data_IF_261594085578
#
_entry.id   IF_261594085578
#
_cell.length_a   1.000
_cell.length_b   1.000
_cell.length_c   1.000
_cell.angle_alpha   90.00
_cell.angle_beta   90.00
_cell.angle_gamma   90.00
#
_symmetry.space_group_name_H-M   'P 1'
#
loop_
_entity.id
_entity.type
_entity.pdbx_description
1 polymer ?
#
# COMPACT_ATOMS: atom_id res chain seq x y z
N UNK A 1 3.91 -20.86 45.74
CA UNK A 1 5.49 -21.09 46.95
C UNK A 1 6.17 -22.31 46.72
N UNK A 2 7.41 -22.13 47.07
CA UNK A 2 8.48 -21.57 46.42
C UNK A 2 9.06 -22.29 45.81
N UNK A 3 11.07 -21.58 45.31
CA UNK A 3 11.98 -21.35 46.05
C UNK A 3 12.69 -21.24 44.47
N UNK A 4 13.15 -19.74 44.30
CA UNK A 4 14.38 -19.44 45.04
C UNK A 4 15.79 -19.92 44.65
N UNK A 5 16.92 -19.88 43.92
CA UNK A 5 18.39 -19.88 43.80
C UNK A 5 18.77 -18.80 42.95
N UNK A 6 19.77 -17.90 43.81
CA UNK A 6 20.32 -16.94 43.50
C UNK A 6 22.16 -17.73 42.93
N UNK A 7 22.31 -17.10 42.53
CA UNK A 7 23.93 -17.13 42.25
C UNK A 7 24.57 -15.87 41.36
N UNK A 8 25.24 -14.98 42.37
CA UNK A 8 25.97 -13.90 41.41
C UNK A 8 27.53 -14.18 41.14
N UNK A 9 27.94 -13.56 40.06
CA UNK A 9 28.66 -12.93 40.14
C UNK A 9 30.52 -14.06 39.41
N UNK A 10 31.18 -13.35 38.59
CA UNK A 10 31.62 -12.40 38.18
C UNK A 10 31.84 -12.01 36.96
N UNK A 11 31.83 -10.30 36.31
CA UNK A 11 32.21 -9.99 35.33
C UNK A 11 32.85 -10.14 34.26
N UNK A 12 32.43 -10.97 33.15
CA UNK A 12 33.24 -10.72 32.07
C UNK A 12 32.72 -9.94 30.83
N UNK A 13 33.16 -8.71 30.64
CA UNK A 13 32.57 -7.68 29.63
C UNK A 13 32.16 -8.25 28.10
N UNK A 14 31.05 -8.28 27.43
CA UNK A 14 31.12 -9.16 26.37
C UNK A 14 31.45 -8.04 25.47
N UNK A 15 32.21 -9.32 24.45
CA UNK A 15 32.97 -8.86 23.70
C UNK A 15 32.19 -7.97 22.71
N UNK A 16 32.54 -6.41 22.60
CA UNK A 16 32.38 -5.65 21.31
C UNK A 16 31.77 -6.79 20.17
N UNK A 17 30.67 -6.45 19.42
CA UNK A 17 30.35 -6.80 18.54
C UNK A 17 31.42 -6.75 17.17
N UNK A 18 31.23 -7.44 16.39
CA UNK A 18 32.63 -7.51 15.56
C UNK A 18 31.92 -6.78 14.29
N UNK A 19 32.57 -5.72 13.51
CA UNK A 19 31.64 -5.15 12.63
C UNK A 19 30.80 -6.23 11.57
N UNK A 20 31.09 -7.14 11.41
CA UNK A 20 30.44 -8.44 10.78
C UNK A 20 29.16 -9.02 11.59
N UNK A 21 29.13 -9.00 13.00
CA UNK A 21 28.32 -9.55 13.50
C UNK A 21 26.83 -8.14 13.60
N UNK A 22 27.74 -7.20 13.23
CA UNK A 22 26.56 -6.02 13.13
C UNK A 22 25.86 -5.84 11.52
N UNK A 23 26.71 -6.36 10.60
CA UNK A 23 25.90 -7.19 9.33
C UNK A 23 25.29 -7.92 9.09
N UNK A 24 25.30 -8.86 9.82
CA UNK A 24 24.71 -10.44 9.74
C UNK A 24 23.47 -10.18 10.54
N UNK A 25 23.40 -9.05 11.56
CA UNK A 25 22.15 -9.21 12.35
C UNK A 25 21.32 -7.81 11.44
N UNK A 26 21.79 -6.65 10.73
CA UNK A 26 21.56 -5.99 9.93
C UNK A 26 20.80 -6.97 8.62
N UNK A 27 21.01 -7.68 8.39
CA UNK A 27 20.69 -8.11 6.97
C UNK A 27 19.58 -9.43 7.54
N UNK A 28 19.94 -10.09 8.81
CA UNK A 28 18.78 -10.79 9.33
C UNK A 28 17.58 -9.87 9.73
N UNK A 29 18.17 -8.89 10.25
CA UNK A 29 16.85 -7.66 10.48
C UNK A 29 16.60 -7.48 9.27
N UNK A 30 16.85 -6.88 8.48
CA UNK A 30 16.35 -6.35 6.75
C UNK A 30 15.71 -7.65 5.70
N UNK A 31 15.78 -8.57 6.43
CA UNK A 31 15.55 -9.95 5.70
C UNK A 31 13.93 -10.31 6.68
N UNK A 32 13.83 -10.01 7.87
CA UNK A 32 12.85 -9.94 8.57
C UNK A 32 11.85 -8.54 8.38
N UNK A 33 12.22 -7.65 7.53
CA UNK A 33 11.81 -6.10 7.54
C UNK A 33 11.20 -6.44 5.90
N UNK A 34 12.08 -7.27 5.22
CA UNK A 34 11.19 -7.63 4.06
C UNK A 34 10.66 -8.59 4.07
N UNK A 35 10.07 -9.08 4.89
CA UNK A 35 8.95 -9.79 5.17
C UNK A 35 7.55 -9.12 5.07
N UNK A 36 7.90 -7.48 5.68
CA UNK A 36 7.03 -6.69 5.70
C UNK A 36 7.05 -5.40 4.20
N UNK A 37 8.04 -5.65 3.73
CA UNK A 37 8.22 -4.65 2.22
C UNK A 37 7.65 -5.94 1.40
N UNK A 38 8.17 -6.77 1.31
CA UNK A 38 7.37 -8.11 0.34
C UNK A 38 5.87 -8.49 1.00
N UNK A 39 5.00 -7.89 2.18
CA UNK A 39 3.53 -7.50 2.24
C UNK A 39 3.27 -6.63 1.42
N UNK A 40 3.95 -5.61 2.02
CA UNK A 40 3.83 -4.13 1.23
C UNK A 40 3.18 -4.04 0.12
N UNK A 41 4.26 -5.26 -1.22
CA UNK A 41 3.91 -5.36 -2.48
C UNK A 41 2.91 -6.52 -2.99
N UNK A 42 2.83 -7.40 -2.07
CA UNK A 42 2.49 -8.92 -2.18
C UNK A 42 2.06 -9.36 -0.91
N UNK A 43 0.89 -8.81 -0.54
CA UNK A 43 -0.45 -9.35 0.17
C UNK A 43 -1.78 -9.10 -0.21
N UNK A 44 -2.75 -10.22 -0.41
CA UNK A 44 -2.14 -11.31 0.09
C UNK A 44 -2.18 -12.27 -1.36
N UNK A 45 -0.57 -13.09 -0.73
CA UNK A 45 0.43 -13.93 -1.17
C UNK A 45 -0.23 -14.56 0.01
N UNK A 46 -0.69 -14.55 1.78
CA UNK A 46 -1.25 -15.34 2.58
C UNK A 46 -1.92 -16.79 1.55
N UNK A 47 -1.76 -17.93 1.37
CA UNK A 47 -1.86 -19.22 1.71
C UNK A 47 -3.41 -18.79 2.44
N UNK A 48 -4.02 -19.22 1.74
CA UNK A 48 -5.89 -19.83 1.84
C UNK A 48 -5.33 -21.62 1.69
N UNK A 49 -5.38 -22.18 2.87
CA UNK A 49 -5.97 -23.31 3.10
C UNK A 49 -7.14 -23.70 2.65
N UNK A 50 -6.75 -24.50 1.25
CA UNK A 50 -8.00 -25.44 0.38
C UNK A 50 -8.59 -26.12 1.95
N UNK A 51 -9.84 -25.71 2.32
CA UNK A 51 -10.61 -26.89 2.90
C UNK A 51 -11.56 -27.49 1.58
N UNK A 52 -11.20 -28.76 2.27
CA UNK A 52 -11.96 -29.54 1.11
C UNK A 52 -13.65 -29.64 0.40
N UNK A 53 -13.50 -29.07 -0.57
CA UNK A 53 -15.01 -29.32 -0.56
C UNK A 53 -15.72 -30.59 -0.33
N UNK A 54 -16.00 -31.08 0.79
CA UNK A 54 -17.40 -31.68 0.83
C UNK A 54 -18.51 -32.09 -0.34
N UNK A 55 -18.61 -32.59 -1.30
CA UNK A 55 -19.74 -33.67 -2.32
C UNK A 55 -20.83 -33.36 -1.52
N UNK A 56 -21.59 -32.24 -1.50
CA UNK A 56 -23.05 -32.61 -1.36
C UNK A 56 -23.70 -32.88 -2.69
N UNK A 57 -23.72 -33.96 -3.55
CA UNK A 57 -24.55 -34.28 -4.81
C UNK A 57 -25.60 -35.11 -3.81
N UNK A 58 -27.17 -34.10 -3.78
CA UNK A 58 -28.27 -35.16 -4.05
C UNK A 58 -28.92 -35.83 -5.38
N UNK A 59 -29.04 -36.85 -4.93
CA UNK A 59 -29.01 -38.36 -5.84
C UNK A 59 -30.23 -37.79 -7.29
N UNK A 60 -30.18 -36.61 -8.12
CA UNK A 60 -30.68 -36.55 -8.91
C UNK A 60 -29.87 -35.48 -10.06
N UNK A 61 -28.64 -35.15 -9.78
CA UNK A 61 -27.90 -34.45 -10.83
C UNK A 61 -28.67 -33.16 -11.22
N UNK A 62 -28.81 -32.91 -11.08
CA UNK A 62 -29.88 -31.01 -11.92
C UNK A 62 -29.40 -29.73 -10.81
N UNK A 63 -29.03 -28.11 -11.27
CA UNK A 63 -29.11 -27.61 -10.13
C UNK A 63 -30.52 -26.73 -10.03
N UNK A 64 -30.48 -26.53 -8.87
CA UNK A 64 -31.81 -25.76 -8.76
C UNK A 64 -32.20 -24.32 -8.47
N UNK A 65 -32.30 -23.33 -10.05
CA UNK A 65 -32.74 -22.12 -9.58
C UNK A 65 -33.89 -21.79 -9.16
N UNK A 66 -33.24 -20.70 -7.92
CA UNK A 66 -34.97 -19.71 -7.94
C UNK A 66 -34.56 -18.54 -8.00
N UNK A 67 -35.86 -18.17 -9.53
CA UNK A 67 -35.97 -16.35 -9.18
C UNK A 67 -37.36 -16.69 -9.16
N UNK A 68 -37.31 -15.39 -7.92
CA UNK A 68 -38.98 -15.41 -7.50
C UNK A 68 -38.88 -14.24 -6.56
N UNK A 69 -38.94 -13.03 -6.95
CA UNK A 69 -39.37 -11.86 -6.00
C UNK A 69 -39.81 -11.27 -4.43
N UNK A 70 -38.90 -11.22 -3.92
CA UNK A 70 -39.40 -9.69 -2.52
C UNK A 70 -38.42 -8.78 -3.23
N UNK A 71 -38.68 -7.71 -3.63
CA UNK A 71 -37.85 -6.22 -4.01
C UNK A 71 -38.82 -5.56 -3.54
N UNK A 72 -38.56 -4.94 -2.50
CA UNK A 72 -38.49 -3.46 -1.41
C UNK A 72 -39.28 -4.62 0.02
N UNK A 73 -38.78 -3.65 1.10
CA UNK A 73 -39.37 -3.33 2.37
C UNK A 73 -38.81 -4.86 3.70
N UNK A 74 -37.29 -5.08 3.49
CA UNK A 74 -36.48 -5.71 4.24
C UNK A 74 -35.04 -5.56 4.75
N UNK A 75 -34.70 -3.98 5.48
CA UNK A 75 -33.36 -3.27 5.56
C UNK A 75 -33.09 -2.00 5.71
N UNK A 76 -34.20 -1.23 5.61
CA UNK A 76 -34.39 -0.04 6.46
C UNK A 76 -34.91 -0.55 7.74
N UNK A 77 -34.52 -0.44 9.23
CA UNK A 77 -34.77 -0.06 10.63
C UNK A 77 -33.42 -1.01 11.28
N UNK A 78 -32.47 0.51 11.49
CA UNK A 78 -31.29 0.06 12.39
C UNK A 78 -30.48 0.57 12.41
N UNK A 79 -30.10 2.02 11.04
CA UNK A 79 -29.57 3.55 11.63
C UNK A 79 -30.45 4.44 11.76
N UNK A 80 -29.62 4.79 12.85
CA UNK A 80 -30.48 6.27 13.06
C UNK A 80 -31.18 7.36 12.01
N UNK A 81 -32.18 7.85 11.59
CA UNK A 81 -32.46 8.56 10.92
C UNK A 81 -32.00 9.82 10.52
N UNK A 82 -31.97 10.31 9.10
CA UNK A 82 -31.34 11.23 8.86
C UNK A 82 -31.76 12.41 9.36
N UNK A 83 -32.89 12.58 10.17
CA UNK A 83 -33.44 13.71 10.82
C UNK A 83 -32.39 13.61 12.53
N UNK A 84 -32.03 12.34 13.02
CA UNK A 84 -31.32 12.06 14.37
C UNK A 84 -29.66 12.69 14.09
N UNK A 85 -28.91 12.42 12.90
CA UNK A 85 -27.60 12.66 12.39
C UNK A 85 -27.48 13.97 12.31
N UNK A 86 -28.76 15.39 12.03
CA UNK A 86 -28.24 16.35 11.72
C UNK A 86 -27.83 17.04 13.20
N UNK A 87 -28.37 16.78 14.99
CA UNK A 87 -28.14 17.22 15.79
C UNK A 87 -26.91 16.45 16.40
N UNK A 88 -26.48 15.28 16.24
CA UNK A 88 -25.24 14.73 16.90
C UNK A 88 -23.99 15.43 16.78
N UNK A 89 -23.36 16.21 17.22
CA UNK A 89 -22.18 16.60 17.67
C UNK A 89 -21.51 15.44 17.37
N UNK A 90 -20.51 15.10 16.47
CA UNK A 90 -19.73 13.98 16.64
C UNK A 90 -18.83 14.09 17.19
N UNK A 91 -18.57 13.61 18.53
CA UNK A 91 -17.21 13.82 19.45
C UNK A 91 -15.96 13.14 18.69
N UNK A 92 -15.34 13.66 18.06
CA UNK A 92 -14.32 12.56 17.39
C UNK A 92 -13.17 12.56 18.44
N UNK A 93 -13.04 12.90 19.36
CA UNK A 93 -12.15 12.40 20.46
C UNK A 93 -12.83 11.30 20.93
N UNK A 94 -14.02 10.92 20.69
CA UNK A 94 -14.67 10.00 21.53
C UNK A 94 -14.90 8.86 20.38
N UNK A 95 -14.48 8.94 19.35
CA UNK A 95 -15.15 7.79 17.97
C UNK A 95 -13.31 7.36 17.92
N UNK A 96 -12.18 8.71 17.82
CA UNK A 96 -10.89 7.68 18.08
C UNK A 96 -10.56 7.14 19.21
N UNK A 97 -10.74 7.05 20.18
CA UNK A 97 -10.84 6.92 21.57
C UNK A 97 -11.51 5.37 21.66
N UNK A 98 -12.77 5.18 20.47
CA UNK A 98 -13.18 3.66 20.31
C UNK A 98 -12.29 3.05 19.32
N UNK A 99 -11.60 3.40 18.71
CA UNK A 99 -10.46 2.87 17.91
C UNK A 99 -9.54 2.05 18.39
N UNK A 100 -8.71 3.14 19.30
CA UNK A 100 -7.21 2.77 20.03
C UNK A 100 -7.17 3.67 20.90
N UNK A 101 -6.00 4.04 21.74
CA UNK A 101 -5.66 4.48 22.52
C UNK A 101 -4.77 5.83 21.89
N UNK A 102 -4.85 7.25 22.35
CA UNK A 102 -4.14 8.38 22.02
C UNK A 102 -3.04 7.80 21.47
N UNK A 103 -2.08 7.37 22.01
CA UNK A 103 -0.66 7.06 21.76
C UNK A 103 -0.41 5.91 20.74
N UNK A 104 -2.06 5.01 20.70
CA UNK A 104 -1.48 4.10 19.79
C UNK A 104 -1.77 4.79 18.51
N UNK A 105 -2.78 5.19 18.13
CA UNK A 105 -3.45 6.25 17.06
C UNK A 105 -1.67 7.23 16.59
N UNK A 106 -1.50 7.93 17.64
CA UNK A 106 0.03 9.14 16.91
C UNK A 106 0.85 7.89 16.85
N UNK A 107 1.02 7.07 17.06
CA UNK A 107 1.90 6.39 16.74
C UNK A 107 1.77 5.66 15.51
N UNK A 108 0.53 4.77 14.83
CA UNK A 108 0.38 4.37 13.74
C UNK A 108 0.08 5.59 12.47
N UNK A 109 0.09 7.02 13.03
CA UNK A 109 0.12 7.73 12.03
C UNK A 109 1.99 8.12 11.74
N UNK A 110 2.52 8.43 12.89
CA UNK A 110 4.02 8.93 13.02
C UNK A 110 4.70 7.35 12.03
N UNK A 111 4.47 6.48 12.58
CA UNK A 111 4.66 5.11 11.49
C UNK A 111 4.15 5.15 9.77
N UNK A 112 3.25 5.83 9.74
CA UNK A 112 2.80 6.14 7.99
C UNK A 112 4.00 6.82 7.55
N UNK A 113 4.21 8.04 8.20
CA UNK A 113 5.20 8.92 7.57
C UNK A 113 6.22 8.69 7.60
N UNK A 114 6.29 7.82 8.01
CA UNK A 114 8.56 7.30 8.80
C UNK A 114 8.59 5.34 7.34
N UNK A 115 7.19 4.84 7.43
CA UNK A 115 7.73 3.86 6.38
C UNK A 115 7.01 3.68 5.15
N UNK A 116 5.90 4.20 5.37
CA UNK A 116 4.81 3.70 4.19
C UNK A 116 4.90 4.87 3.38
N UNK A 117 4.90 6.49 3.77
CA UNK A 117 5.09 7.57 2.96
C UNK A 117 6.38 7.25 1.39
N UNK A 118 7.39 6.95 1.97
CA UNK A 118 8.23 6.86 0.69
C UNK A 118 8.05 6.30 -0.24
N UNK A 119 7.57 5.04 -0.29
CA UNK A 119 6.66 4.31 -1.15
C UNK A 119 5.32 4.73 -1.93
N UNK A 120 4.58 5.17 -0.99
CA UNK A 120 3.53 5.80 -1.14
C UNK A 120 2.85 6.89 -0.40
N UNK A 121 3.62 8.36 -1.99
CA UNK A 121 3.95 9.86 -1.49
C UNK A 121 2.26 10.76 -1.63
N UNK A 122 1.12 9.99 -0.87
CA UNK A 122 -0.06 9.99 -0.97
C UNK A 122 -0.61 11.36 -0.49
N UNK A 123 -0.34 12.03 0.78
CA UNK A 123 -0.29 12.50 1.96
C UNK A 123 0.62 13.32 2.05
N UNK A 124 0.40 14.84 2.32
CA UNK A 124 1.91 16.12 2.40
C UNK A 124 1.68 16.21 4.45
N UNK A 125 2.84 15.47 4.60
CA UNK A 125 3.39 15.19 5.98
C UNK A 125 2.88 16.37 6.81
N UNK A 126 3.39 17.64 6.93
CA UNK A 126 3.08 18.86 7.13
C UNK A 126 1.44 19.20 7.32
N UNK A 127 0.99 19.24 6.29
CA UNK A 127 -0.42 19.61 6.19
C UNK A 127 -1.66 18.93 6.48
N UNK A 128 -1.30 17.60 6.50
CA UNK A 128 -1.73 16.60 7.33
C UNK A 128 -1.98 16.76 9.23
N UNK A 129 -0.83 16.70 9.47
CA UNK A 129 -0.46 16.54 10.78
C UNK A 129 -0.92 18.13 11.74
N UNK A 130 -0.82 19.34 10.74
CA UNK A 130 -1.52 20.44 11.33
C UNK A 130 -2.72 20.48 11.21
N UNK A 131 -3.87 19.56 10.37
CA UNK A 131 -5.61 19.49 10.24
C UNK A 131 -5.40 18.57 11.47
N UNK A 132 -4.51 17.53 11.82
CA UNK A 132 -4.43 16.53 13.11
C UNK A 132 -4.63 17.55 14.59
N UNK A 133 -3.59 18.10 14.65
CA UNK A 133 -3.38 18.80 15.71
C UNK A 133 -4.25 19.87 15.66
N UNK A 134 -4.65 20.77 14.98
CA UNK A 134 -5.96 21.74 14.50
C UNK A 134 -7.06 21.58 15.16
N UNK A 135 -7.34 19.69 15.52
CA UNK A 135 -8.66 19.28 15.43
C UNK A 135 -9.70 19.29 14.44
N UNK A 136 -9.70 19.29 13.15
CA UNK A 136 -10.16 19.39 12.25
C UNK A 136 -10.64 17.99 12.08
N UNK A 137 -10.94 17.18 12.93
CA UNK A 137 -11.35 15.71 12.56
C UNK A 137 -13.00 16.02 13.81
N UNK A 138 -12.94 16.88 14.50
CA UNK A 138 -13.94 17.08 15.28
C UNK A 138 -15.40 18.45 14.03
N UNK A 139 -14.67 18.69 13.12
CA UNK A 139 -16.06 19.72 12.58
C UNK A 139 -15.83 18.97 11.18
N UNK A 140 -14.94 18.07 10.57
CA UNK A 140 -14.80 17.66 9.45
C UNK A 140 -14.92 15.86 9.75
N UNK A 141 -15.94 15.53 8.97
CA UNK A 141 -15.88 13.89 9.20
C UNK A 141 -15.32 12.88 8.53
N UNK A 142 -15.23 13.56 7.00
CA UNK A 142 -14.24 13.38 5.65
C UNK A 142 -12.69 13.32 6.57
N UNK A 143 -12.24 14.15 7.10
CA UNK A 143 -10.85 13.97 7.63
C UNK A 143 -10.91 13.07 8.65
N UNK A 144 -11.85 12.81 9.92
CA UNK A 144 -11.63 11.83 10.73
C UNK A 144 -11.67 10.09 10.00
N UNK A 145 -12.71 10.19 8.86
CA UNK A 145 -12.53 9.09 8.24
C UNK A 145 -11.30 8.56 7.66
N UNK A 146 -10.38 9.32 7.22
CA UNK A 146 -9.38 9.65 6.47
C UNK A 146 -7.84 9.11 7.43
N UNK A 147 -8.46 9.88 8.84
CA UNK A 147 -7.13 9.61 9.97
C UNK A 147 -7.31 7.66 10.16
N UNK A 148 -8.96 7.42 10.18
CA UNK A 148 -8.96 6.13 10.98
C UNK A 148 -8.64 5.48 9.33
N UNK A 149 -8.86 5.47 8.30
CA UNK A 149 -8.73 4.91 6.75
C UNK A 149 -6.95 4.50 7.17
N UNK A 150 -6.26 5.72 7.03
CA UNK A 150 -4.99 5.84 7.45
C UNK A 150 -4.56 4.22 8.74
N UNK A 151 -5.30 4.72 9.52
CA UNK A 151 -4.86 3.81 10.92
C UNK A 151 -5.34 2.29 10.81
N UNK A 152 -6.08 1.83 9.46
CA UNK A 152 -6.52 0.71 9.05
C UNK A 152 -5.52 -0.01 8.09
N UNK A 153 -5.48 0.77 7.63
CA UNK A 153 -4.16 0.57 6.29
C UNK A 153 -2.77 0.51 7.13
N UNK A 154 -2.35 1.42 7.89
CA UNK A 154 -1.03 0.53 8.55
C UNK A 154 -0.89 -0.63 9.58
N UNK A 155 -1.94 -1.08 9.87
CA UNK A 155 -2.30 -2.34 10.72
C UNK A 155 -1.65 -3.53 9.58
N UNK A 156 -2.28 -3.59 8.56
CA UNK A 156 -2.02 -4.26 7.64
C UNK A 156 -0.93 -4.30 7.05
N UNK A 157 -0.06 -3.30 7.20
CA UNK A 157 1.03 -2.91 5.86
C UNK A 157 2.26 -3.57 7.16
N UNK A 158 1.93 -2.76 8.21
CA UNK A 158 3.05 -3.53 9.43
C UNK A 158 2.34 -4.49 10.38
N UNK A 159 2.09 -5.42 10.23
CA UNK A 159 1.31 -6.46 11.14
C UNK A 159 2.00 -6.63 12.43
N UNK A 160 3.78 -6.86 12.40
CA UNK A 160 4.11 -7.41 13.61
C UNK A 160 4.19 -6.01 14.33
N UNK A 161 4.53 -4.73 14.33
CA UNK A 161 4.30 -3.42 14.96
C UNK A 161 2.82 -3.07 15.48
N UNK A 162 1.78 -3.83 14.29
CA UNK A 162 0.50 -3.40 14.68
C UNK A 162 -0.12 -4.62 16.13
N UNK A 163 0.94 -5.23 16.46
CA UNK A 163 0.31 -6.48 17.56
C UNK A 163 1.27 -5.98 18.41
N UNK A 164 2.09 -5.17 18.22
CA UNK A 164 2.99 -4.58 19.36
C UNK A 164 2.52 -3.22 20.39
N UNK A 165 2.09 -2.73 19.58
CA UNK A 165 2.51 -1.03 19.47
C UNK A 165 0.75 -0.21 19.30
N UNK A 166 0.11 -1.28 18.19
CA UNK A 166 -1.12 -0.48 17.70
C UNK A 166 -2.30 -0.63 18.08
N UNK A 167 -2.05 -1.27 20.04
CA UNK A 167 -3.35 -1.94 20.61
C UNK A 167 -4.94 -1.28 20.56
N UNK A 168 -5.55 -2.25 20.04
CA UNK A 168 -7.06 -1.66 20.07
C UNK A 168 -7.55 -1.24 18.35
N UNK A 169 -6.37 -0.88 17.39
CA UNK A 169 -6.77 -0.48 16.37
C UNK A 169 -6.71 -1.81 15.35
N UNK A 170 -7.93 -1.87 14.79
CA UNK A 170 -8.14 -2.84 13.77
C UNK A 170 -8.48 -2.81 12.39
N UNK A 171 -8.30 -2.94 11.95
CA UNK A 171 -9.23 -3.17 10.16
C UNK A 171 -10.71 -3.18 10.19
N UNK A 172 -11.53 -4.65 10.97
CA UNK A 172 -12.50 -4.40 10.94
C UNK A 172 -13.61 -3.74 11.83
N UNK A 173 -12.98 -2.90 13.28
CA UNK A 173 -13.25 -1.07 14.38
C UNK A 173 -12.94 -0.54 13.12
N UNK A 174 -12.21 -0.16 12.18
CA UNK A 174 -11.69 1.30 11.46
C UNK A 174 -12.92 0.94 10.27
N UNK A 175 -13.25 0.17 10.06
CA UNK A 175 -14.54 -0.11 8.72
C UNK A 175 -15.47 -0.10 9.32
N UNK A 176 -16.02 -0.46 10.88
CA UNK A 176 -17.56 -0.11 11.83
C UNK A 176 -17.68 1.23 12.06
N UNK A 177 -16.39 1.93 12.73
CA UNK A 177 -16.63 3.27 12.69
C UNK A 177 -16.78 4.13 11.57
N UNK A 178 -16.40 4.48 10.23
CA UNK A 178 -16.36 5.03 9.20
C UNK A 178 -17.98 4.66 8.83
N UNK A 179 -18.21 3.51 8.64
CA UNK A 179 -19.53 2.93 8.44
C UNK A 179 -21.35 3.04 9.39
N UNK A 180 -20.47 3.04 10.30
CA UNK A 180 -21.84 3.01 11.28
C UNK A 180 -21.95 4.63 11.37
N UNK A 181 -20.74 5.05 11.23
CA UNK A 181 -20.76 7.20 11.52
C UNK A 181 -21.15 7.55 10.04
N UNK A 182 -21.31 7.14 9.30
CA UNK A 182 -21.22 7.38 7.65
C UNK A 182 -20.53 8.30 7.52
N UNK A 183 -19.47 8.10 8.15
CA UNK A 183 -17.84 9.44 8.24
C UNK A 183 -17.70 9.87 6.13
N UNK A 184 -18.07 9.50 5.42
CA UNK A 184 -17.52 9.32 4.10
C UNK A 184 -18.65 9.35 2.93
N UNK A 185 -20.04 10.10 3.84
CA UNK A 185 -21.02 10.28 3.07
C UNK A 185 -21.01 11.57 2.44
N UNK A 186 -21.10 11.77 1.41
CA UNK A 186 -20.61 13.16 0.55
C UNK A 186 -21.77 14.10 1.29
N UNK A 187 -20.93 15.28 1.57
CA UNK A 187 -21.65 16.47 2.00
C UNK A 187 -21.84 17.51 0.47
N UNK A 188 -20.88 17.43 0.00
CA UNK A 188 -20.71 18.51 -0.97
C UNK A 188 -20.51 18.03 -2.49
N UNK A 189 -19.93 17.13 -2.60
CA UNK A 189 -19.32 16.02 -3.38
C UNK A 189 -18.06 15.05 -3.49
N UNK A 190 -17.38 14.75 -4.33
CA UNK A 190 -15.57 13.78 -4.15
C UNK A 190 -15.00 14.65 -3.61
N UNK A 191 -13.73 14.23 -2.78
CA UNK A 191 -12.54 15.35 -2.50
C UNK A 191 -11.57 14.90 -2.95
N UNK A 192 -10.34 14.97 -3.09
CA UNK A 192 -8.85 14.26 -2.63
C UNK A 192 -8.98 13.65 -1.67
N UNK A 193 -9.30 14.30 -0.29
CA UNK A 193 -9.18 13.19 1.00
C UNK A 193 -10.23 12.20 0.96
N UNK A 194 -11.53 12.17 0.48
CA UNK A 194 -12.27 11.52 0.34
C UNK A 194 -11.90 10.05 -1.09
N UNK A 195 -11.40 10.93 -1.57
CA UNK A 195 -10.49 9.06 -2.93
C UNK A 195 -9.72 8.97 -2.11
N UNK A 196 -8.68 9.42 -1.10
CA UNK A 196 -7.58 8.86 -0.45
C UNK A 196 -8.13 7.98 0.53
N UNK A 197 -9.03 8.35 1.31
CA UNK A 197 -9.98 7.74 2.54
C UNK A 197 -10.12 6.16 2.00
N UNK A 198 -11.18 6.13 0.62
CA UNK A 198 -11.72 5.09 -0.04
C UNK A 198 -10.32 3.89 -0.67
N UNK A 199 -9.58 4.25 -0.98
CA UNK A 199 -8.10 3.30 -1.31
C UNK A 199 -7.49 2.95 -0.36
N UNK A 200 -7.62 3.87 1.04
CA UNK A 200 -7.03 3.20 1.70
C UNK A 200 -7.60 1.93 2.73
N UNK A 201 -9.43 2.82 3.06
CA UNK A 201 -9.93 1.12 3.26
C UNK A 201 -10.40 0.15 2.21
N UNK A 202 -10.08 -0.09 1.16
CA UNK A 202 -9.72 -1.11 0.24
C UNK A 202 -8.29 -1.53 0.22
N UNK A 203 -7.13 -0.52 0.89
CA UNK A 203 -6.24 -1.80 0.83
C UNK A 203 -6.24 -2.23 2.36
N UNK A 204 -6.84 -1.86 3.21
CA UNK A 204 -6.94 -2.18 4.45
C UNK A 204 -7.70 -3.24 4.91
N UNK A 205 -8.79 -3.54 3.85
CA UNK A 205 -9.44 -5.00 3.69
C UNK A 205 -8.41 -5.88 3.08
N UNK A 206 -8.04 -5.46 1.72
CA UNK A 206 -7.12 -6.30 1.03
C UNK A 206 -6.15 -7.37 1.71
N UNK A 207 -5.67 -5.97 2.60
CA UNK A 207 -4.50 -6.43 3.88
C UNK A 207 -5.01 -7.76 4.67
N UNK A 208 -6.39 -7.43 4.79
CA UNK A 208 -7.05 -8.41 5.89
C UNK A 208 -7.85 -9.67 5.58
N UNK A 209 -8.31 -9.55 4.42
CA UNK A 209 -9.00 -10.54 3.93
C UNK A 209 -8.66 -11.20 2.62
N UNK A 210 -8.42 -10.47 1.76
CA UNK A 210 -7.78 -10.32 0.58
C UNK A 210 -8.68 -9.40 -0.83
N UNK A 211 -8.67 -10.02 -1.65
CA UNK A 211 -8.92 -8.99 -2.83
C UNK A 211 -10.27 -9.99 -3.52
N UNK A 212 -11.08 -10.94 -2.84
CA UNK A 212 -12.58 -11.35 -3.00
C UNK A 212 -13.50 -10.60 -2.82
N UNK A 213 -13.58 -10.13 -1.30
CA UNK A 213 -14.26 -9.40 -1.01
C UNK A 213 -15.43 -8.06 -1.54
N UNK A 214 -16.86 -8.06 -1.98
CA UNK A 214 -17.69 -7.05 -2.84
C UNK A 214 -17.04 -5.56 -2.02
N UNK A 215 -17.03 -6.08 -0.95
CA UNK A 215 -16.71 -4.46 0.02
C UNK A 215 -15.75 -3.75 -0.71
N UNK A 216 -14.66 -4.51 -1.01
CA UNK A 216 -13.04 -4.19 -1.55
C UNK A 216 -13.44 -3.32 -2.51
N UNK A 217 -14.19 -4.08 -3.53
CA UNK A 217 -13.82 -3.48 -5.03
C UNK A 217 -14.85 -2.37 -4.61
N UNK A 218 -16.07 -2.40 -4.19
CA UNK A 218 -16.80 -1.24 -3.86
C UNK A 218 -16.32 -0.07 -3.56
N UNK A 219 -15.20 0.16 -2.34
CA UNK A 219 -14.05 1.00 -1.40
C UNK A 219 -13.42 1.64 -2.84
N UNK A 220 -12.79 0.35 -3.63
CA UNK A 220 -11.43 0.70 -4.84
C UNK A 220 -12.23 1.43 -5.79
N UNK A 221 -13.60 1.25 -6.21
CA UNK A 221 -14.45 1.92 -7.59
C UNK A 221 -14.85 2.93 -6.74
N UNK A 222 -15.06 3.62 -5.90
CA UNK A 222 -15.48 4.77 -4.82
C UNK A 222 -14.58 5.74 -5.21
N UNK A 223 -13.04 4.96 -4.74
CA UNK A 223 -11.56 6.26 -4.54
C UNK A 223 -11.76 6.18 -6.26
N UNK A 224 -11.61 5.27 -7.59
CA UNK A 224 -11.65 5.07 -8.99
C UNK A 224 -12.46 6.26 -9.22
N UNK A 225 -13.85 6.08 -9.24
CA UNK A 225 -14.87 7.14 -9.41
C UNK A 225 -14.74 8.76 -9.35
N UNK A 226 -14.22 8.90 -7.77
CA UNK A 226 -13.91 9.71 -7.53
C UNK A 226 -12.43 10.85 -8.40
N UNK A 227 -11.75 9.52 -8.53
CA UNK A 227 -10.39 10.52 -9.18
C UNK A 227 -10.49 10.73 -10.35
N UNK A 228 -11.63 9.96 -11.31
CA UNK A 228 -12.29 10.27 -12.45
C UNK A 228 -13.13 11.27 -12.76
N UNK A 229 -13.83 11.43 -12.05
CA UNK A 229 -14.63 13.07 -11.72
C UNK A 229 -14.32 14.22 -11.33
N UNK A 230 -13.32 13.68 -10.04
CA UNK A 230 -11.81 15.24 -10.15
C UNK A 230 -11.01 15.73 -11.44
N UNK A 231 -10.16 14.23 -12.22
CA UNK A 231 -9.87 14.85 -12.88
C UNK A 231 -10.77 15.41 -14.38
N UNK A 232 -12.01 15.13 -14.54
CA UNK A 232 -12.39 15.25 -15.74
C UNK A 232 -13.43 16.55 -15.13
N UNK A 233 -13.85 17.14 -13.99
CA UNK A 233 -15.26 17.84 -13.92
C UNK A 233 -14.50 19.22 -12.77
N UNK A 234 -13.51 18.64 -11.86
CA UNK A 234 -13.16 19.71 -10.76
C UNK A 234 -12.71 20.78 -11.73
N UNK A 235 -13.40 22.29 -11.13
CA UNK A 235 -12.81 23.56 -12.10
C UNK A 235 -11.94 24.01 -11.86
N UNK A 236 -10.91 24.70 -12.15
CA UNK A 236 -9.80 25.04 -12.97
C UNK A 236 -9.03 25.57 -11.56
N UNK A 237 -9.76 25.63 -10.65
CA UNK A 237 -9.39 26.38 -8.92
C UNK A 237 -9.35 25.10 -7.76
N UNK A 238 -8.83 24.09 -8.44
CA UNK A 238 -7.80 23.26 -7.36
C UNK A 238 -6.60 23.96 -6.80
N UNK A 239 -6.23 23.75 -6.07
CA UNK A 239 -4.74 24.36 -5.23
C UNK A 239 -3.78 23.42 -5.90
N UNK A 240 -2.80 23.68 -5.99
CA UNK A 240 -1.90 23.19 -6.85
C UNK A 240 -1.25 21.94 -5.95
N UNK A 241 -1.19 21.62 -4.77
CA UNK A 241 -1.24 20.60 -3.59
C UNK A 241 -2.12 19.66 -3.95
N UNK A 242 -3.78 19.51 -4.02
CA UNK A 242 -4.13 18.76 -4.34
C UNK A 242 -4.65 18.21 -5.60
N UNK A 243 -3.53 19.13 -6.98
CA UNK A 243 -3.60 18.65 -8.03
C UNK A 243 -2.75 17.57 -8.17
N UNK A 244 -1.33 17.79 -7.23
CA UNK A 244 -0.43 16.83 -7.23
C UNK A 244 -0.77 16.08 -6.35
N UNK A 245 -1.03 15.97 -5.35
CA UNK A 245 -2.03 14.70 -4.38
C UNK A 245 -2.66 13.67 -5.54
N UNK A 246 -3.77 14.15 -6.24
CA UNK A 246 -4.90 13.63 -7.26
C UNK A 246 -4.00 12.65 -8.05
N UNK A 247 -2.53 13.47 -8.63
CA UNK A 247 -2.34 12.89 -9.76
C UNK A 247 -1.40 11.67 -9.00
N UNK A 248 -0.82 11.72 -7.60
CA UNK A 248 -0.37 10.60 -7.30
C UNK A 248 -1.26 9.85 -7.07
N UNK A 249 -2.43 9.79 -6.49
CA UNK A 249 -3.46 8.93 -6.11
C UNK A 249 -3.64 7.79 -7.52
N UNK A 250 -4.46 8.75 -9.01
CA UNK A 250 -4.74 8.23 -9.82
C UNK A 250 -3.75 7.23 -10.46
N UNK A 251 -1.97 7.51 -10.42
CA UNK A 251 -1.35 6.48 -10.77
C UNK A 251 -0.99 5.52 -9.56
N UNK A 252 -1.42 6.08 -7.98
CA UNK A 252 -1.33 4.15 -7.13
C UNK A 252 -2.00 3.59 -7.50
N UNK A 253 -3.87 4.18 -8.07
CA UNK A 253 -4.62 3.14 -8.32
C UNK A 253 -4.02 2.55 -9.47
N UNK A 254 -3.78 3.24 -10.53
CA UNK A 254 -3.37 2.26 -11.83
C UNK A 254 -2.12 1.81 -11.28
N UNK A 255 -1.62 1.81 -10.64
CA UNK A 255 0.03 0.26 -10.12
C UNK A 255 -0.93 -0.89 -9.63
N UNK A 256 -2.47 -0.09 -8.73
CA UNK A 256 -2.52 -1.11 -8.35
C UNK A 256 -3.64 -2.24 -8.60
N UNK A 257 -4.28 -2.13 -10.26
CA UNK A 257 -4.93 -2.49 -11.00
C UNK A 257 -4.29 -3.11 -11.74
N UNK A 258 -3.05 -2.69 -12.10
CA UNK A 258 -2.25 -3.47 -13.14
C UNK A 258 -1.69 -4.60 -12.50
N UNK A 259 -1.54 -4.54 -11.35
CA UNK A 259 -0.93 -5.01 -10.07
C UNK A 259 -2.06 -6.75 -10.03
N UNK A 260 -3.40 -5.88 -9.88
CA UNK A 260 -4.57 -7.21 -9.56
C UNK A 260 -3.85 -7.69 -11.12
N UNK A 261 -4.72 -7.42 -12.40
CA UNK A 261 -4.33 -7.91 -13.50
C UNK A 261 -2.94 -9.05 -14.12
N UNK A 262 -1.54 -8.17 -13.32
CA UNK A 262 -0.45 -9.65 -13.32
C UNK A 262 -0.73 -10.84 -12.14
N UNK A 263 -1.67 -10.80 -11.42
CA UNK A 263 -2.61 -11.77 -10.48
C UNK A 263 -3.19 -12.44 -11.32
N UNK A 264 -3.79 -12.32 -12.05
CA UNK A 264 -4.67 -13.08 -13.01
C UNK A 264 -6.46 -12.38 -12.16
N UNK A 265 -6.38 -11.71 -11.22
CA UNK A 265 -7.55 -11.07 -11.04
C UNK A 265 -8.28 -10.06 -12.06
N UNK A 266 -9.63 -9.64 -12.50
CA UNK A 266 -10.14 -9.07 -13.56
C UNK A 266 -9.65 -7.84 -12.66
N UNK A 267 -9.35 -6.95 -14.02
CA UNK A 267 -8.97 -5.40 -13.87
C UNK A 267 -10.54 -5.11 -13.20
N UNK A 268 -10.27 -3.45 -12.06
CA UNK A 268 -11.04 -2.64 -11.83
C UNK A 268 -11.86 -1.75 -13.57
N UNK A 269 -11.39 -2.08 -14.38
CA UNK A 269 -11.78 -1.36 -15.34
C UNK A 269 -11.48 0.03 -15.07
N UNK A 270 -10.13 0.56 -14.48
CA UNK A 270 -9.53 2.03 -14.23
C UNK A 270 -9.21 2.52 -15.72
N UNK A 271 -10.03 2.32 -16.48
CA UNK A 271 -9.40 2.77 -17.57
C UNK A 271 -8.54 4.54 -17.23
N UNK A 272 -7.44 4.55 -18.04
CA UNK A 272 -7.16 5.84 -17.92
C UNK A 272 -7.50 6.58 -19.19
N UNK A 273 -7.44 7.82 -18.22
CA UNK A 273 -8.83 8.85 -19.08
C UNK A 273 -7.53 9.08 -20.63
N UNK A 274 -8.36 8.52 -21.67
CA UNK A 274 -8.15 8.64 -22.98
C UNK A 274 -7.61 10.02 -23.21
N UNK A 275 -6.18 10.56 -23.24
CA UNK A 275 -5.71 11.56 -23.18
C UNK A 275 -4.19 11.35 -23.34
N UNK A 276 -3.44 12.84 -23.11
CA UNK A 276 -2.16 13.01 -23.03
C UNK A 276 -1.57 12.61 -21.41
N UNK A 277 -1.48 11.22 -21.14
CA UNK A 277 -1.11 10.32 -19.78
C UNK A 277 0.16 11.56 -18.89
N UNK A 278 1.06 11.97 -20.01
CA UNK A 278 2.11 12.25 -19.37
C UNK A 278 2.01 13.67 -18.49
N UNK A 279 0.56 14.50 -18.73
CA UNK A 279 0.09 15.84 -18.42
C UNK A 279 -1.15 15.13 -16.60
N UNK A 280 -0.98 13.99 -16.34
CA UNK A 280 -1.27 13.32 -15.34
C UNK A 280 -0.18 12.17 -14.52
N UNK A 281 1.11 12.82 -15.65
CA UNK A 281 2.12 12.40 -14.40
C UNK A 281 2.98 13.25 -12.64
N UNK A 282 2.79 12.47 -11.77
CA UNK A 282 3.32 13.85 -10.90
C UNK A 282 4.50 14.16 -10.81
N UNK A 283 5.04 15.53 -10.72
CA UNK A 283 5.85 16.14 -10.56
C UNK A 283 6.87 15.47 -9.75
N UNK A 284 7.83 15.38 -9.71
CA UNK A 284 9.09 15.13 -8.64
C UNK A 284 9.44 16.26 -7.87
N UNK A 285 8.51 16.20 -6.88
CA UNK A 285 8.42 17.02 -6.03
C UNK A 285 8.58 16.58 -4.23
N UNK A 286 9.71 17.58 -3.65
CA UNK A 286 9.23 17.14 -2.04
C UNK A 286 7.90 17.96 -1.41
N UNK A 287 7.76 17.31 -0.16
CA UNK A 287 7.26 17.99 0.84
C UNK A 287 7.10 19.50 0.84
N UNK A 288 8.36 20.10 1.18
CA UNK A 288 8.68 21.45 1.02
C UNK A 288 8.26 22.16 -0.12
N UNK A 289 8.60 21.51 -1.65
CA UNK A 289 8.46 21.98 -2.97
C UNK A 289 6.82 22.54 -3.20
N UNK A 290 6.10 21.34 -2.40
CA UNK A 290 4.28 21.32 -2.27
C UNK A 290 3.79 21.97 -1.58
N UNK A 291 4.24 22.42 -0.50
CA UNK A 291 3.46 23.25 0.73
C UNK A 291 2.80 24.12 0.44
N UNK A 292 1.17 23.72 0.60
CA UNK A 292 0.49 25.07 1.08
C UNK A 292 0.88 26.44 1.00
N UNK A 293 1.03 27.45 0.90
CA UNK A 293 1.56 28.68 1.56
C UNK A 293 0.68 29.19 2.29
N UNK A 294 -0.52 28.51 2.71
CA UNK A 294 -1.78 29.11 3.49
C UNK A 294 -2.35 27.65 4.44
N UNK A 295 -2.69 27.57 5.55
CA UNK A 295 -3.24 26.44 6.70
C UNK A 295 -2.57 25.52 7.61
N UNK A 296 -1.17 26.07 7.55
CA UNK A 296 -0.24 25.58 8.50
C UNK A 296 0.25 26.22 9.83
N UNK A 297 -0.63 25.50 11.07
CA UNK A 297 -0.30 25.73 12.46
C UNK A 297 1.21 26.37 12.37
N UNK A 298 1.25 27.24 13.21
CA UNK A 298 2.68 28.10 13.30
C UNK A 298 3.50 27.10 14.59
N UNK A 299 4.57 26.17 14.10
CA UNK A 299 5.72 25.37 15.19
C UNK A 299 5.57 24.01 14.92
N UNK A 300 4.82 23.72 13.49
CA UNK A 300 5.24 22.41 13.10
C UNK A 300 6.33 22.20 12.44
N UNK A 301 7.06 21.23 13.67
CA UNK A 301 8.68 21.53 13.06
C UNK A 301 8.65 20.31 11.69
N UNK A 302 9.63 21.25 11.01
CA UNK A 302 9.98 20.46 9.52
C UNK A 302 10.55 18.94 9.86
N UNK A 303 10.29 18.04 9.52
CA UNK A 303 10.92 16.59 9.09
C UNK A 303 12.16 16.46 8.23
N UNK A 304 13.12 16.38 8.51
CA UNK A 304 14.34 15.70 7.45
C UNK A 304 13.61 15.05 6.63
N UNK A 305 12.53 14.45 6.24
CA UNK A 305 11.98 14.08 5.10
C UNK A 305 11.22 14.68 4.71
N UNK A 306 10.56 15.95 4.76
CA UNK A 306 10.03 16.91 4.08
C UNK A 306 10.83 17.61 3.12
N UNK A 307 12.17 17.75 3.09
CA UNK A 307 13.03 18.01 1.75
C UNK A 307 13.26 17.26 0.97
N UNK A 308 13.04 15.61 0.80
CA UNK A 308 13.45 14.70 0.17
C UNK A 308 12.11 14.19 -0.86
N UNK A 309 12.69 14.22 -2.21
CA UNK A 309 11.64 13.68 -3.46
C UNK A 309 11.13 12.18 -3.52
N UNK A 310 10.43 12.18 -2.35
CA UNK A 310 9.93 10.68 -2.47
C UNK A 310 9.23 10.00 -3.72
N UNK A 311 8.83 11.09 -5.03
CA UNK A 311 7.66 11.03 -5.80
C UNK A 311 8.65 10.28 -7.29
N UNK A 312 10.16 10.82 -7.32
CA UNK A 312 11.00 9.88 -8.20
C UNK A 312 11.02 8.75 -8.02
N UNK A 313 10.87 8.05 -6.66
CA UNK A 313 11.11 7.17 -6.45
C UNK A 313 9.43 5.70 -7.09
N UNK A 314 8.64 6.44 -6.65
CA UNK A 314 7.13 6.48 -7.14
C UNK A 314 7.06 6.59 -8.42
N UNK A 315 7.53 7.36 -9.29
CA UNK A 315 7.17 7.05 -10.63
C UNK A 315 8.15 5.97 -11.09
N UNK A 316 9.44 5.98 -10.86
CA UNK A 316 10.17 4.56 -11.12
C UNK A 316 9.21 3.16 -11.12
N UNK A 317 8.85 3.65 -9.88
CA UNK A 317 8.11 1.77 -9.55
C UNK A 317 6.73 1.93 -10.28
N UNK A 318 5.57 3.42 -10.78
CA UNK A 318 4.50 2.77 -11.71
C UNK A 318 5.40 2.43 -12.79
N UNK A 319 6.61 2.93 -13.50
CA UNK A 319 7.02 2.81 -14.58
C UNK A 319 7.05 1.52 -14.92
N UNK A 320 8.05 0.00 -13.88
CA UNK A 320 8.01 -1.02 -13.84
C UNK A 320 6.41 -1.87 -14.01
N UNK A 321 5.61 -1.17 -13.27
CA UNK A 321 4.73 -2.00 -13.41
C UNK A 321 3.45 -1.73 -14.49
N UNK A 322 3.44 -0.46 -15.85
CA UNK A 322 3.83 -0.20 -16.76
C UNK A 322 3.96 -1.12 -17.87
N UNK A 323 4.96 -1.61 -17.60
CA UNK A 323 5.65 -2.48 -18.11
C UNK A 323 5.15 -3.85 -18.61
N UNK A 324 3.85 -4.29 -17.74
CA UNK A 324 2.95 -5.45 -17.79
C UNK A 324 1.99 -4.96 -18.49
N UNK A 325 1.60 -3.78 -18.67
CA UNK A 325 0.33 -3.20 -19.59
C UNK A 325 0.79 -2.89 -20.99
N UNK A 326 1.87 -2.50 -21.36
CA UNK A 326 2.34 -2.19 -22.54
C UNK A 326 3.12 -3.72 -23.34
N UNK A 327 3.51 -4.63 -22.32
CA UNK A 327 3.47 -6.47 -22.69
C UNK A 327 2.35 -6.82 -23.35
N UNK A 328 1.58 -6.46 -22.38
CA UNK A 328 -0.05 -7.04 -23.24
C UNK A 328 -0.25 -6.68 -24.18
N UNK A 329 -0.30 -5.21 -24.82
CA UNK A 329 -0.53 -4.53 -25.90
C UNK A 329 0.73 -4.90 -26.86
N UNK A 330 1.54 -4.90 -26.39
CA UNK A 330 2.68 -5.93 -27.67
C UNK A 330 2.12 -7.23 -27.88
N UNK A 331 1.66 -7.79 -27.55
CA UNK A 331 1.01 -9.48 -27.26
C UNK A 331 0.21 -9.33 -29.01
N UNK A 332 -0.61 -8.20 -28.78
CA UNK A 332 -1.85 -8.30 -29.68
C UNK A 332 -1.11 -8.41 -30.52
N UNK A 333 0.00 -8.15 -31.82
CA UNK A 333 0.66 -7.64 -32.36
C UNK A 333 1.59 -8.25 -33.01
N UNK A 334 2.92 -9.44 -31.57
CA UNK A 334 4.05 -9.46 -32.03
C UNK A 334 4.40 -10.57 -31.54
N UNK A 335 5.35 -11.23 -31.83
CA UNK A 335 5.81 -12.66 -31.60
C UNK A 335 6.53 -12.78 -29.94
N UNK A 336 6.31 -13.35 -29.31
CA UNK A 336 6.28 -13.46 -27.80
C UNK A 336 7.80 -13.12 -27.76
N UNK A 337 8.58 -13.79 -28.53
CA UNK A 337 10.11 -13.32 -28.46
C UNK A 337 10.33 -11.62 -28.06
N UNK A 338 9.65 -10.79 -29.00
CA UNK A 338 9.60 -9.78 -29.51
C UNK A 338 9.19 -9.15 -28.09
N UNK A 339 7.85 -9.50 -27.33
CA UNK A 339 7.15 -9.14 -26.34
C UNK A 339 7.97 -8.89 -25.30
N UNK A 340 8.88 -10.28 -25.28
CA UNK A 340 10.27 -10.18 -23.95
C UNK A 340 11.25 -9.50 -23.85
N UNK A 341 11.86 -9.43 -25.05
CA UNK A 341 12.68 -8.30 -25.53
C UNK A 341 12.43 -7.03 -25.23
N UNK A 342 11.66 -6.70 -25.56
CA UNK A 342 11.13 -4.90 -25.70
C UNK A 342 10.71 -5.09 -24.23
N UNK A 343 9.92 -5.75 -23.42
CA UNK A 343 9.22 -6.07 -21.91
C UNK A 343 10.92 -5.45 -20.91
N UNK A 344 11.68 -6.48 -21.45
CA UNK A 344 13.17 -6.44 -20.68
C UNK A 344 13.86 -5.15 -21.10
N UNK A 345 14.11 -4.96 -22.09
CA UNK A 345 14.82 -3.96 -22.25
C UNK A 345 14.13 -2.51 -21.72
N UNK A 346 12.67 -2.44 -21.75
CA UNK A 346 11.87 -1.24 -20.69
C UNK A 346 12.47 -1.21 -19.43
N UNK A 347 12.22 -2.45 -19.07
CA UNK A 347 12.70 -2.56 -17.36
C UNK A 347 14.26 -2.46 -16.96
N UNK A 348 15.06 -2.53 -17.85
CA UNK A 348 16.54 -1.88 -18.30
C UNK A 348 16.55 -0.28 -17.86
N UNK A 349 15.76 -0.02 -19.19
CA UNK A 349 15.55 1.11 -19.61
C UNK A 349 15.43 1.83 -18.39
N UNK A 350 14.33 1.76 -17.70
CA UNK A 350 13.78 2.44 -16.01
C UNK A 350 14.97 2.18 -15.08
N UNK A 351 15.62 0.89 -15.01
CA UNK A 351 16.71 1.10 -13.61
C UNK A 351 17.69 1.51 -14.13
N UNK A 352 18.19 1.93 -15.36
CA UNK A 352 19.45 2.92 -15.62
C UNK A 352 19.06 4.24 -15.81
N UNK A 353 17.96 4.38 -15.93
CA UNK A 353 17.49 6.25 -15.33
C UNK A 353 17.37 6.22 -14.18
N UNK A 354 17.21 5.62 -12.98
CA UNK A 354 17.29 5.70 -11.41
C UNK A 354 18.31 6.43 -11.60
N UNK A 355 18.03 7.78 -10.18
CA UNK A 355 18.87 8.55 -9.57
C UNK A 355 19.96 8.06 -8.68
N UNK A 356 20.85 8.23 -8.14
CA UNK A 356 22.27 7.49 -7.94
C UNK A 356 21.83 7.27 -6.39
N UNK A 357 20.78 7.67 -5.18
CA UNK A 357 20.22 7.45 -4.39
C UNK A 357 19.41 6.05 -4.47
N UNK A 358 18.69 6.18 -5.72
CA UNK A 358 17.51 4.83 -5.65
C UNK A 358 18.38 3.84 -6.76
N UNK A 359 19.58 3.72 -6.90
CA UNK A 359 20.61 2.48 -7.61
C UNK A 359 21.05 1.92 -6.64
N UNK A 360 20.77 0.21 -7.22
CA UNK A 360 20.94 -0.56 -6.48
C UNK A 360 22.38 -1.27 -6.31
N UNK A 361 23.38 -1.12 -5.84
CA UNK A 361 24.54 -1.28 -5.92
C UNK A 361 25.58 -1.96 -5.02
N UNK A 362 24.89 -3.55 -4.50
CA UNK A 362 25.10 -4.50 -3.97
C UNK A 362 25.59 -4.60 -2.59
N UNK A 363 25.34 -3.97 -1.77
CA UNK A 363 25.54 -3.38 -0.47
C UNK A 363 26.78 -2.91 0.09
N UNK A 364 27.73 -2.99 -0.96
CA UNK A 364 28.96 -2.45 -0.78
C UNK A 364 29.04 -0.99 -0.61
N UNK A 365 28.36 0.05 -1.54
CA UNK A 365 28.82 2.08 -1.45
C UNK A 365 27.55 1.99 -1.56
N UNK A 366 27.07 3.12 -0.54
CA UNK A 366 26.07 3.48 0.06
C UNK A 366 26.16 4.82 -0.76
N UNK A 367 25.22 5.63 -1.50
CA UNK A 367 25.25 7.09 -1.85
C UNK A 367 25.10 8.10 -0.34
N UNK A 368 25.72 8.69 -0.22
CA UNK A 368 25.94 9.66 1.37
C UNK A 368 24.75 10.68 0.94
N UNK A 369 23.91 10.47 0.05
CA UNK A 369 22.37 11.10 0.35
C UNK A 369 21.05 10.29 0.68
N UNK A 370 21.65 8.75 0.05
CA UNK A 370 20.51 7.88 0.50
C UNK A 370 20.34 7.88 1.99
N UNK A 371 18.72 8.14 1.67
CA UNK A 371 18.20 7.87 3.20
C UNK A 371 17.18 6.69 3.58
N UNK A 372 16.87 6.34 4.90
CA UNK A 372 15.91 4.93 4.87
C UNK A 372 14.61 4.96 3.65
N UNK A 373 13.87 5.93 3.60
CA UNK A 373 13.23 6.01 2.49
C UNK A 373 13.48 6.23 1.31
N UNK A 374 14.71 6.49 0.69
CA UNK A 374 15.22 5.65 -0.72
C UNK A 374 15.48 4.23 -0.45
N UNK A 375 16.16 3.79 0.74
CA UNK A 375 16.04 1.89 0.93
C UNK A 375 14.91 1.09 0.77
N UNK A 376 13.65 1.93 1.34
CA UNK A 376 12.57 1.34 0.92
C UNK A 376 11.89 1.56 -0.28
N UNK A 377 12.25 2.34 -0.93
CA UNK A 377 12.12 2.40 -2.57
C UNK A 377 12.78 1.54 -2.96
N UNK A 378 13.65 1.41 -3.28
CA UNK A 378 15.44 0.41 -3.90
C UNK A 378 14.34 -0.06 -3.72
N UNK A 379 13.89 -1.58 -2.40
CA UNK A 379 13.60 -2.39 -2.14
C UNK A 379 11.99 -2.92 -3.14
N UNK A 380 11.37 -1.71 -2.85
CA UNK A 380 10.06 -1.53 -3.35
C UNK A 380 10.13 -1.87 -5.21
N UNK A 381 10.96 -0.85 -5.87
CA UNK A 381 11.25 -0.69 -7.67
C UNK A 381 11.96 -2.12 -7.60
N UNK A 382 13.01 -2.89 -6.87
CA UNK A 382 13.71 -4.25 -7.16
C UNK A 382 12.45 -5.59 -7.60
N UNK A 383 11.91 -5.25 -5.81
CA UNK A 383 11.07 -6.57 -6.12
C UNK A 383 10.29 -6.28 -7.08
N UNK A 384 9.30 -5.36 -7.38
CA UNK A 384 8.48 -5.05 -8.49
C UNK A 384 9.78 -5.78 -10.09
N UNK A 385 10.48 -5.06 -9.88
CA UNK A 385 11.31 -5.59 -11.30
C UNK A 385 11.09 -7.11 -11.97
N UNK A 386 11.60 -7.43 -10.13
CA UNK A 386 11.94 -9.23 -10.62
C UNK A 386 10.27 -10.15 -10.85
N UNK A 387 9.25 -9.71 -10.14
CA UNK A 387 7.99 -9.82 -10.59
C UNK A 387 7.53 -9.57 -11.68
N UNK A 388 7.61 -8.43 -12.36
CA UNK A 388 7.05 -8.35 -13.84
C UNK A 388 8.19 -8.83 -14.65
N UNK A 389 9.43 -9.07 -14.69
CA UNK A 389 10.30 -9.49 -15.46
C UNK A 389 9.88 -11.47 -15.12
N UNK A 390 9.87 -11.82 -14.11
CA UNK A 390 9.13 -13.29 -13.94
C UNK A 390 7.98 -13.49 -14.88
N UNK A 391 6.96 -13.09 -14.52
CA UNK A 391 5.65 -12.54 -15.10
C UNK A 391 5.85 -12.63 -16.61
N UNK A 392 6.81 -11.90 -17.51
CA UNK A 392 6.82 -11.67 -18.93
C UNK A 392 7.73 -13.11 -19.24
N UNK A 393 8.74 -13.26 -18.17
CA UNK A 393 9.83 -14.40 -18.89
C UNK A 393 8.43 -16.09 -18.92
N UNK A 394 7.57 -15.91 -17.62
CA UNK A 394 6.35 -17.21 -17.63
C UNK A 394 5.40 -17.81 -18.52
N UNK A 395 4.86 -16.05 -19.18
CA UNK A 395 3.83 -16.26 -19.96
C UNK A 395 4.06 -16.18 -20.96
N UNK A 396 5.56 -15.35 -21.68
CA UNK A 396 5.94 -15.39 -23.04
C UNK A 396 6.67 -16.18 -23.69
N UNK A 397 7.80 -16.67 -22.13
CA UNK A 397 9.24 -17.40 -22.47
C UNK A 397 8.78 -18.74 -23.24
N UNK A 398 9.80 -18.96 -23.83
CA UNK A 398 9.66 -20.89 -24.70
C UNK A 398 9.26 -21.92 -23.35
N UNK A 399 7.99 -22.72 -24.05
CA UNK A 399 7.85 -23.40 -23.09
C UNK A 399 8.89 -24.16 -23.11
N UNK A 400 9.79 -24.22 -21.81
CA UNK A 400 11.14 -25.12 -21.50
C UNK A 400 10.09 -26.23 -20.83
N UNK A 401 10.56 -27.99 -21.04
CA UNK A 401 9.59 -28.43 -20.51
C UNK A 401 10.64 -29.25 -19.58
N UNK A 402 10.45 -29.08 -18.25
CA UNK A 402 9.16 -28.72 -17.84
C UNK A 402 9.13 -26.85 -17.33
N UNK A 403 7.99 -27.05 -17.42
CA UNK A 403 7.48 -25.44 -17.53
C UNK A 403 8.26 -24.37 -15.97
N UNK A 404 8.89 -23.55 -16.49
CA UNK A 404 9.55 -22.62 -15.09
C UNK A 404 8.26 -22.06 -14.16
N UNK A 405 8.23 -22.95 -13.22
CA UNK A 405 6.91 -22.01 -12.35
C UNK A 405 7.33 -21.41 -11.48
N UNK A 406 6.92 -19.97 -10.69
CA UNK A 406 7.03 -19.03 -9.88
C UNK A 406 7.71 -19.71 -8.64
N UNK A 407 7.14 -21.22 -8.30
CA UNK A 407 7.67 -21.59 -7.78
C UNK A 407 9.35 -22.07 -7.80
N UNK A 408 10.03 -22.79 -8.79
CA UNK A 408 11.12 -22.91 -9.21
C UNK A 408 11.88 -21.47 -9.27
N UNK A 409 11.39 -19.97 -9.55
CA UNK A 409 12.20 -18.54 -9.56
C UNK A 409 12.57 -18.93 -8.25
N UNK A 410 11.17 -19.04 -7.04
CA UNK A 410 11.72 -18.35 -5.69
C UNK A 410 12.78 -19.29 -5.25
N UNK A 411 12.29 -20.54 -5.63
CA UNK A 411 13.49 -21.18 -5.04
C UNK A 411 14.87 -21.38 -5.61
N UNK A 412 15.02 -20.89 -6.64
CA UNK A 412 16.83 -19.96 -6.87
C UNK A 412 16.97 -19.37 -6.84
N UNK A 413 15.87 -18.17 -6.48
CA UNK A 413 16.47 -16.87 -5.51
C UNK A 413 17.07 -17.03 -4.11
N UNK A 414 16.42 -18.36 -3.43
CA UNK A 414 16.12 -18.64 -2.11
C UNK A 414 17.26 -19.07 -1.93
N UNK A 415 17.75 -20.34 -2.84
CA UNK A 415 19.22 -21.28 -2.93
C UNK A 415 20.10 -20.05 -3.38
N UNK A 416 20.02 -19.26 -4.29
CA UNK A 416 21.09 -18.33 -4.32
C UNK A 416 21.22 -17.54 -2.85
N UNK A 417 20.85 -17.14 -2.47
CA UNK A 417 20.69 -16.68 -1.07
C UNK A 417 21.08 -17.36 0.12
N UNK A 418 21.03 -18.37 0.06
CA UNK A 418 21.65 -19.77 0.83
C UNK A 418 23.24 -19.87 0.48
N UNK A 419 23.40 -20.08 -0.86
CA UNK A 419 25.17 -20.05 -1.52
C UNK A 419 25.47 -18.62 -0.94
N UNK A 420 25.10 -17.17 -0.85
CA UNK A 420 25.75 -16.66 -0.71
C UNK A 420 25.99 -16.35 0.71
N UNK A 421 25.30 -16.82 1.83
CA UNK A 421 25.51 -17.05 3.22
C UNK A 421 26.52 -17.63 3.67
N UNK A 422 26.47 -18.67 2.75
CA UNK A 422 27.74 -19.98 3.00
C UNK A 422 28.85 -19.17 2.52
N UNK A 423 29.67 -18.65 3.16
CA UNK A 423 31.01 -17.83 3.06
C UNK A 423 32.00 -19.45 2.96
N UNK A 424 32.62 -19.89 2.50
CA UNK A 424 33.78 -20.97 2.50
C UNK A 424 34.29 -20.87 3.98
N UNK A 425 34.55 -21.46 4.66
CA UNK A 425 35.76 -21.67 5.50
C UNK A 425 36.72 -22.72 5.36
N UNK A 426 37.88 -21.92 5.12
CA UNK A 426 39.49 -22.84 5.15
C UNK A 426 39.01 -23.42 5.77
#
# INVERSE_FOLDING_TARGET
MPLWITRSSPTLNPPKPTNREYQEHAIFAAVERSSAVGRLMMMPLAYAPASPVTDGRDANGLPQSPHGTIVGQVLRDQGPSSEELQGVKIQSESLLSQLGSPSSVQQALDDWFEFFYPIQPLLHRRYFISRYQGGEMQTNPEFLALVISMCAAIVVTLPRKAAAEYSGITVSKSLHLVRYYNLLQPTTGCSVGWCVAYYLLAWAQMGEHGFTGFDVFNNLKSAMSGVQWLLSFQPRQSSFHDEEILKRLYWQLTILDIGLDTKGWPGCSFYPLSGDQSRLRPRCLSDDDLSPAEGLIPGIGASHDDAIDYVTGFNAHADIILTWWHAKADSEHRSPREVIDRGLERLQSILDGLPPELRWRGGLSRDLRATRGHEMQMLNIMISFLYIKSNLLEIYGPVAEPPFTHYTIIRQVQFTMQSMSRVPTD
#
